data_IF_467557210954
#
_entry.id   IF_467557210954
#
_cell.length_a   1.000
_cell.length_b   1.000
_cell.length_c   1.000
_cell.angle_alpha   90.00
_cell.angle_beta   90.00
_cell.angle_gamma   90.00
#
_symmetry.space_group_name_H-M   'P 1'
#
loop_
_entity.id
_entity.type
_entity.pdbx_description
1 polymer ?
#
# COMPACT_ATOMS: atom_id res chain seq x y z
N UNK A 1 16.01 14.64 14.91
CA UNK A 1 15.58 15.59 13.91
C UNK A 1 14.38 15.10 13.28
N UNK A 2 13.24 15.11 13.29
CA UNK A 2 12.11 14.06 12.36
C UNK A 2 12.54 14.92 11.17
N UNK A 3 13.05 14.64 10.14
CA UNK A 3 12.33 15.62 8.51
C UNK A 3 11.12 15.06 8.25
N UNK A 4 10.61 16.87 8.02
CA UNK A 4 9.36 16.88 7.78
C UNK A 4 9.00 16.57 6.09
N UNK A 5 8.29 15.22 5.59
CA UNK A 5 7.94 15.49 4.43
C UNK A 5 7.53 16.15 4.08
N UNK A 6 8.13 16.86 2.68
CA UNK A 6 7.38 18.72 2.13
C UNK A 6 7.56 17.96 0.40
N UNK A 7 6.20 17.12 0.55
CA UNK A 7 5.33 16.66 -0.49
C UNK A 7 3.86 16.70 -0.14
N UNK A 8 3.00 17.37 -1.06
CA UNK A 8 1.76 17.66 -0.72
C UNK A 8 0.55 15.87 -1.19
N UNK A 9 -0.15 15.58 -0.58
CA UNK A 9 -0.83 14.46 -0.85
C UNK A 9 -1.33 13.99 -1.89
N UNK A 10 -1.58 15.18 -2.88
CA UNK A 10 -1.99 14.86 -4.14
C UNK A 10 -0.93 14.44 -4.96
N UNK A 11 0.16 14.97 -4.94
CA UNK A 11 1.19 14.42 -5.51
C UNK A 11 1.94 13.54 -5.30
N UNK A 12 1.79 12.74 -3.59
CA UNK A 12 2.35 11.40 -2.97
C UNK A 12 1.18 10.73 -4.07
N UNK A 13 -0.22 10.25 -3.46
CA UNK A 13 -1.11 9.87 -4.41
C UNK A 13 -1.03 9.09 -5.54
N UNK A 14 -0.96 10.37 -6.51
CA UNK A 14 -0.03 9.89 -7.89
C UNK A 14 1.26 9.39 -8.16
N UNK A 15 2.13 9.62 -7.23
CA UNK A 15 3.41 8.46 -7.14
C UNK A 15 3.16 7.21 -7.12
N UNK A 16 2.52 7.38 -6.32
CA UNK A 16 2.49 5.83 -5.22
C UNK A 16 1.50 4.96 -6.33
N UNK A 17 0.44 5.84 -7.45
CA UNK A 17 -0.63 5.21 -8.23
C UNK A 17 0.00 4.48 -9.36
N UNK A 18 1.00 5.09 -9.75
CA UNK A 18 1.93 5.35 -11.17
C UNK A 18 2.79 4.44 -10.68
N UNK A 19 3.15 4.11 -9.48
CA UNK A 19 4.84 3.33 -9.15
C UNK A 19 4.35 1.93 -8.51
N UNK A 20 3.47 2.37 -7.65
CA UNK A 20 3.45 0.54 -6.98
C UNK A 20 2.67 -0.71 -8.04
N UNK A 21 1.92 -0.53 -8.63
CA UNK A 21 1.44 -1.49 -9.80
C UNK A 21 3.27 -2.13 -10.58
N UNK A 22 4.18 -1.50 -10.21
CA UNK A 22 5.55 -2.41 -10.85
C UNK A 22 6.16 -3.07 -10.14
N UNK A 23 5.52 -3.60 -8.73
CA UNK A 23 6.28 -4.48 -7.89
C UNK A 23 5.16 -5.68 -7.62
N UNK A 24 3.96 -5.14 -8.01
CA UNK A 24 2.79 -6.12 -7.60
C UNK A 24 2.92 -7.66 -8.63
N UNK A 25 2.27 -8.53 -8.27
CA UNK A 25 2.37 -9.67 -8.61
C UNK A 25 1.83 -9.80 -10.32
N UNK A 26 2.22 -10.40 -11.22
CA UNK A 26 1.69 -10.13 -12.60
C UNK A 26 -0.09 -10.82 -12.50
N UNK A 27 -0.70 -9.46 -12.64
CA UNK A 27 -2.17 -9.30 -13.06
C UNK A 27 -2.78 -8.76 -12.07
N UNK A 28 -2.11 -8.73 -11.09
CA UNK A 28 -2.71 -7.85 -10.10
C UNK A 28 -2.71 -6.58 -10.05
N UNK A 29 -4.01 -5.75 -9.80
CA UNK A 29 -4.30 -4.74 -9.76
C UNK A 29 -4.35 -3.76 -8.41
N UNK A 30 -4.28 -2.24 -8.19
CA UNK A 30 -4.01 -1.10 -7.29
C UNK A 30 -4.84 -0.09 -7.30
N UNK A 31 -5.28 0.46 -6.42
CA UNK A 31 -5.70 1.75 -6.11
C UNK A 31 -4.98 2.14 -5.34
N UNK A 32 -4.73 3.41 -5.51
CA UNK A 32 -4.46 4.32 -3.88
C UNK A 32 -4.94 5.68 -3.81
N UNK A 33 -5.58 6.28 -2.79
CA UNK A 33 -5.95 7.36 -2.23
C UNK A 33 -5.49 7.93 -1.06
N UNK A 34 -5.46 8.92 -0.67
CA UNK A 34 -5.53 9.92 0.25
C UNK A 34 -6.30 9.22 1.79
N UNK A 35 -5.60 9.06 2.50
CA UNK A 35 -5.99 8.81 4.10
C UNK A 35 -6.62 10.10 4.18
N UNK A 36 -7.70 10.19 4.49
CA UNK A 36 -8.59 11.82 4.65
C UNK A 36 -8.26 11.70 7.17
N UNK A 37 -7.71 10.99 7.74
CA UNK A 37 -7.88 11.31 8.49
C UNK A 37 -5.99 11.53 9.26
N UNK A 38 -5.11 10.99 8.02
CA UNK A 38 -3.84 11.14 8.23
C UNK A 38 -3.28 12.10 6.58
N UNK A 39 -2.66 13.26 6.92
CA UNK A 39 -2.14 14.21 5.62
C UNK A 39 -1.19 13.35 5.34
N UNK A 40 -0.20 12.40 5.63
CA UNK A 40 0.82 11.90 5.37
C UNK A 40 0.69 10.15 4.76
N UNK A 41 -0.30 9.90 5.21
CA UNK A 41 -1.29 8.36 4.85
C UNK A 41 -1.96 8.28 3.83
N UNK A 42 -1.80 6.99 3.06
CA UNK A 42 -2.40 6.69 1.91
C UNK A 42 -3.00 5.43 2.06
N UNK A 43 -4.27 5.17 1.62
CA UNK A 43 -5.28 4.08 1.66
C UNK A 43 -4.94 3.36 0.43
N UNK A 44 -4.60 1.86 0.15
CA UNK A 44 -4.25 1.43 -0.87
C UNK A 44 -4.87 -0.24 -1.23
N UNK A 45 -5.60 -0.04 -1.86
CA UNK A 45 -6.61 -1.37 -2.05
C UNK A 45 -5.85 -2.52 -3.00
N UNK A 46 -5.84 -3.27 -3.14
CA UNK A 46 -5.13 -4.43 -4.09
C UNK A 46 -6.31 -5.75 -4.32
N UNK A 47 -6.28 -5.44 -5.65
CA UNK A 47 -6.60 -7.02 -5.79
C UNK A 47 -5.99 -8.09 -6.86
N UNK A 48 -5.83 -9.22 -5.65
CA UNK A 48 -4.92 -10.13 -6.12
C UNK A 48 -5.41 -10.84 -7.44
N UNK A 49 -4.78 -11.41 -8.36
CA UNK A 49 -5.10 -12.19 -9.36
C UNK A 49 -5.57 -13.64 -9.38
N UNK A 50 -6.14 -13.91 -9.67
CA UNK A 50 -6.80 -15.29 -9.66
C UNK A 50 -8.37 -15.33 -9.64
N UNK A 51 -8.71 -16.78 -9.59
CA UNK A 51 -10.01 -17.06 -9.04
C UNK A 51 -10.26 -17.12 -8.11
N UNK A 52 -9.91 -16.68 -7.20
CA UNK A 52 -10.13 -16.63 -5.50
C UNK A 52 -11.03 -15.19 -5.28
N UNK A 53 -11.00 -14.50 -5.62
CA UNK A 53 -11.31 -12.57 -5.85
C UNK A 53 -10.89 -12.26 -4.55
N UNK A 54 -9.59 -12.52 -4.14
CA UNK A 54 -9.41 -11.83 -2.68
C UNK A 54 -9.17 -10.28 -3.06
N UNK A 55 -9.28 -9.66 -2.38
CA UNK A 55 -9.12 -8.15 -2.06
C UNK A 55 -8.22 -7.75 -0.92
N UNK A 56 -7.44 -6.58 -0.99
CA UNK A 56 -6.63 -6.22 0.51
C UNK A 56 -6.64 -4.99 0.61
N UNK A 57 -7.42 -4.55 1.59
CA UNK A 57 -6.75 -3.07 1.94
C UNK A 57 -5.96 -2.87 3.03
N UNK A 58 -4.81 -2.17 2.63
CA UNK A 58 -3.92 -1.23 3.79
C UNK A 58 -4.13 0.01 3.80
N UNK A 59 -3.37 0.59 5.45
CA UNK A 59 -3.37 1.73 5.72
C UNK A 59 -0.95 1.79 5.38
N UNK A 60 -1.24 2.50 5.13
CA UNK A 60 0.23 2.94 4.38
C UNK A 60 0.63 4.64 5.37
N UNK A 61 1.13 4.95 6.22
CA UNK A 61 1.66 5.97 6.69
C UNK A 61 3.20 5.71 6.79
N UNK A 62 3.81 7.49 6.19
CA UNK A 62 4.88 7.61 6.11
C UNK A 62 5.42 8.05 7.80
N UNK A 63 6.34 7.40 8.53
CA UNK A 63 6.98 7.59 9.63
C UNK A 63 8.07 8.55 9.49
N UNK A 64 8.69 8.94 8.54
CA UNK A 64 10.04 9.63 8.08
C UNK A 64 9.76 9.82 6.84
N UNK A 65 10.62 10.81 5.58
CA UNK A 65 10.54 10.78 4.40
C UNK A 65 11.50 9.58 4.02
N UNK A 66 11.86 8.52 4.02
CA UNK A 66 11.89 7.16 4.18
C UNK A 66 11.29 6.10 4.53
N UNK A 67 10.78 5.85 5.36
CA UNK A 67 10.04 4.67 6.83
C UNK A 67 8.55 4.86 6.41
N UNK A 68 7.90 3.63 5.89
CA UNK A 68 6.67 3.74 5.93
C UNK A 68 6.45 2.62 6.89
N UNK A 69 5.28 3.00 7.57
CA UNK A 69 4.46 1.79 8.47
C UNK A 69 3.36 1.35 7.24
N UNK A 70 3.33 -0.30 7.31
CA UNK A 70 1.92 -0.66 6.50
C UNK A 70 1.14 -1.83 7.46
N UNK A 71 -0.46 -1.55 7.39
CA UNK A 71 -0.96 -2.03 8.60
C UNK A 71 -2.02 -2.81 7.71
N UNK A 72 -2.41 -4.23 7.35
CA UNK A 72 -3.31 -4.74 6.72
C UNK A 72 -4.55 -4.05 7.31
N UNK A 73 -5.84 -3.70 7.03
CA UNK A 73 -7.00 -3.43 7.50
C UNK A 73 -8.39 -4.18 7.16
N UNK A 74 -8.16 -4.32 5.90
CA UNK A 74 -9.21 -5.94 5.87
C UNK A 74 -8.91 -6.37 4.99
N UNK A 75 -9.44 -8.17 4.71
CA UNK A 75 -9.16 -8.99 3.86
C UNK A 75 -10.66 -9.21 2.88
N UNK A 76 -11.23 -9.14 1.95
CA UNK A 76 -12.15 -9.48 1.72
C UNK A 76 -12.14 -10.62 0.22
N UNK A 77 -12.83 -11.38 0.15
CA UNK A 77 -13.34 -12.63 -0.79
C UNK A 77 -13.91 -12.14 -1.17
N UNK A 78 -14.54 -11.97 -2.43
CA UNK A 78 -15.82 -11.72 -3.97
C UNK A 78 -16.75 -10.92 -2.59
N UNK A 79 -15.60 -9.92 -2.30
CA UNK A 79 -16.87 -8.71 -1.71
C UNK A 79 -17.43 -8.89 -0.29
N UNK A 80 -16.72 -10.18 0.81
CA UNK A 80 -16.80 -10.28 2.07
C UNK A 80 -15.28 -10.74 2.38
N UNK A 81 -16.13 -9.74 3.78
CA UNK A 81 -14.50 -9.96 4.98
C UNK A 81 -14.19 -11.25 5.15
N UNK A 82 -12.84 -11.48 5.24
CA UNK A 82 -12.94 -12.98 5.76
C UNK A 82 -12.04 -12.83 7.10
N UNK A 83 -11.69 -13.93 7.50
CA UNK A 83 -10.18 -14.12 8.33
C UNK A 83 -9.03 -13.95 8.09
N UNK A 84 -8.51 -13.21 8.22
CA UNK A 84 -6.89 -12.92 7.94
C UNK A 84 -6.29 -13.99 8.68
N UNK A 85 -6.53 -14.96 9.06
CA UNK A 85 -5.56 -15.91 10.09
C UNK A 85 -4.79 -17.53 9.48
N UNK A 86 -5.48 -17.15 7.99
CA UNK A 86 -5.30 -18.29 7.22
C UNK A 86 -3.63 -17.96 6.53
N UNK A 87 -2.96 -19.48 6.88
CA UNK A 87 -1.67 -19.39 6.21
C UNK A 87 -1.69 -18.67 4.75
N UNK A 88 -2.68 -18.97 3.76
CA UNK A 88 -2.55 -18.34 2.00
C UNK A 88 -2.58 -16.73 2.62
N UNK A 89 -3.44 -16.12 3.25
CA UNK A 89 -3.98 -14.67 3.48
C UNK A 89 -2.64 -13.82 4.20
N UNK A 90 -1.74 -14.95 4.79
CA UNK A 90 -0.91 -14.48 5.57
C UNK A 90 0.51 -14.19 4.77
N UNK A 91 0.84 -14.85 3.87
CA UNK A 91 1.69 -15.19 2.85
C UNK A 91 1.86 -13.92 1.69
N UNK A 92 -0.32 -13.69 1.25
CA UNK A 92 -0.39 -13.20 1.05
C UNK A 92 -0.16 -11.49 1.18
N UNK A 93 -0.41 -11.27 2.14
CA UNK A 93 -0.45 -10.15 3.14
C UNK A 93 1.33 -9.80 3.20
N UNK A 94 1.84 -10.58 3.39
CA UNK A 94 3.78 -10.75 3.73
C UNK A 94 4.08 -10.38 2.61
N UNK A 95 3.65 -10.71 1.25
CA UNK A 95 4.26 -10.64 0.25
C UNK A 95 3.44 -8.85 -0.55
N UNK A 96 2.38 -8.22 -0.11
CA UNK A 96 2.18 -6.78 -0.31
C UNK A 96 2.80 -6.16 0.41
N UNK A 97 3.03 -6.48 1.64
CA UNK A 97 3.76 -5.60 2.87
C UNK A 97 5.11 -5.26 2.08
N UNK A 98 5.67 -6.53 1.85
CA UNK A 98 7.31 -5.50 0.88
C UNK A 98 7.33 -5.46 -0.19
N UNK A 99 6.35 -5.51 -1.48
CA UNK A 99 6.07 -4.51 -2.46
C UNK A 99 5.56 -2.91 -2.12
N UNK A 100 5.19 -3.10 -0.54
CA UNK A 100 4.40 -1.65 -0.61
C UNK A 100 5.82 -0.67 -0.12
N UNK A 101 6.57 -1.45 0.84
CA UNK A 101 8.33 -1.12 1.46
C UNK A 101 8.90 -0.85 0.38
N UNK A 102 8.76 -1.95 -1.07
CA UNK A 102 9.83 -1.69 -1.92
C UNK A 102 9.61 -0.38 -3.17
N UNK A 103 8.26 -0.13 -3.12
CA UNK A 103 7.77 1.11 -4.08
C UNK A 103 8.11 2.21 -3.31
N UNK A 104 7.92 2.19 -1.99
CA UNK A 104 8.42 3.25 -0.63
C UNK A 104 9.85 3.67 -0.91
N UNK A 105 10.42 2.81 -0.85
CA UNK A 105 11.81 3.04 -0.87
C UNK A 105 12.21 3.46 -2.43
N UNK A 106 11.61 3.12 -3.84
CA UNK A 106 12.13 3.84 -4.86
C UNK A 106 11.58 5.14 -4.83
N UNK A 107 10.36 5.70 -3.90
CA UNK A 107 9.85 7.24 -4.33
C UNK A 107 10.72 7.90 -3.27
N UNK A 108 11.84 7.21 -2.31
CA UNK A 108 12.39 8.19 -1.88
C UNK A 108 12.75 9.28 -2.10
N UNK A 109 13.66 9.27 -3.39
CA UNK A 109 13.81 10.61 -4.43
C UNK A 109 12.79 11.86 -4.29
N UNK A 110 11.75 11.25 -4.09
CA UNK A 110 10.36 12.23 -4.35
C UNK A 110 10.21 12.85 -2.71
N UNK A 111 9.97 11.86 -2.06
CA UNK A 111 9.85 12.17 -0.82
C UNK A 111 10.71 12.70 0.45
N UNK A 112 12.21 12.79 -0.32
CA UNK A 112 13.24 12.95 0.99
C UNK A 112 14.38 13.47 -0.98
N UNK A 113 14.24 14.73 -1.30
CA UNK A 113 15.10 15.44 -2.44
C UNK A 113 16.41 15.46 -1.86
#
# INVERSE_FOLDING_TARGET
MNKVMNVDQHTLVNAWQKQLPEYLNPGDSVQVQADEADPQGLRIHINAAGHQLYSFDFQCSYMDPREVRVELVDVERDGQTIAENSEEIQELTGDYVRHIHECAQALAPLTNP
#
